data_IF_544918933049
#
_entry.id   IF_544918933049
#
_cell.length_a   1.000
_cell.length_b   1.000
_cell.length_c   1.000
_cell.angle_alpha   90.00
_cell.angle_beta   90.00
_cell.angle_gamma   90.00
#
_symmetry.space_group_name_H-M   'P 1'
#
loop_
_entity.id
_entity.type
_entity.pdbx_description
1 polymer ?
2 non-polymer ?
3 non-polymer ?
4 non-polymer ?
5 water ?
#
# COMPACT_ATOMS: atom_id res chain seq x y z
N UNK A 4 -15.57 12.38 -22.35
CA UNK A 4 -15.31 11.75 -21.03
C UNK A 4 -13.83 11.67 -20.65
N UNK A 5 -13.49 12.15 -19.49
CA UNK A 5 -12.10 12.28 -19.09
C UNK A 5 -11.52 10.94 -18.71
N UNK A 6 -10.18 10.86 -18.80
CA UNK A 6 -9.44 9.63 -18.56
C UNK A 6 -8.45 9.94 -17.46
N UNK A 7 -8.44 9.10 -16.43
CA UNK A 7 -7.59 9.29 -15.26
C UNK A 7 -6.79 7.99 -15.11
N UNK A 8 -5.48 8.11 -15.30
CA UNK A 8 -4.54 7.00 -15.24
C UNK A 8 -3.92 6.93 -13.84
N UNK A 9 -4.13 5.82 -13.15
CA UNK A 9 -3.49 5.55 -11.86
C UNK A 9 -2.22 4.72 -12.08
N UNK A 10 -1.18 4.95 -11.26
CA UNK A 10 0.09 4.26 -11.48
C UNK A 10 0.00 2.78 -11.18
N UNK A 11 -0.84 2.39 -10.23
CA UNK A 11 -0.94 0.95 -9.92
C UNK A 11 -2.29 0.59 -9.31
N UNK A 12 -2.52 -0.71 -9.16
CA UNK A 12 -3.86 -1.26 -8.92
C UNK A 12 -4.55 -0.63 -7.72
N UNK A 13 -3.82 -0.41 -6.64
CA UNK A 13 -4.43 0.09 -5.41
C UNK A 13 -5.02 1.50 -5.65
N UNK A 14 -4.23 2.37 -6.32
CA UNK A 14 -4.73 3.72 -6.61
C UNK A 14 -5.88 3.70 -7.61
N UNK A 15 -5.81 2.82 -8.61
CA UNK A 15 -6.91 2.68 -9.55
C UNK A 15 -8.22 2.33 -8.87
N UNK A 16 -8.18 1.39 -7.94
CA UNK A 16 -9.36 0.99 -7.22
C UNK A 16 -9.94 2.10 -6.31
N UNK A 17 -9.08 2.81 -5.62
CA UNK A 17 -9.53 3.95 -4.83
C UNK A 17 -10.25 4.94 -5.73
N UNK A 18 -9.57 5.30 -6.83
CA UNK A 18 -10.09 6.31 -7.75
C UNK A 18 -11.49 5.88 -8.32
N UNK A 19 -11.64 4.60 -8.67
CA UNK A 19 -12.91 4.09 -9.18
C UNK A 19 -14.04 4.24 -8.16
N UNK A 20 -13.69 4.09 -6.90
CA UNK A 20 -14.71 4.28 -5.85
C UNK A 20 -15.13 5.72 -5.66
N UNK A 21 -14.24 6.67 -5.97
CA UNK A 21 -14.56 8.07 -5.85
C UNK A 21 -15.26 8.57 -7.15
N UNK A 22 -14.81 8.11 -8.33
CA UNK A 22 -15.28 8.65 -9.58
C UNK A 22 -16.55 7.96 -10.05
N UNK A 23 -16.73 6.70 -9.68
CA UNK A 23 -17.88 5.88 -10.10
C UNK A 23 -18.33 6.07 -11.53
N UNK A 24 -17.42 5.89 -12.45
CA UNK A 24 -17.82 6.04 -13.87
C UNK A 24 -18.07 7.45 -14.40
N UNK A 25 -17.83 8.50 -13.60
CA UNK A 25 -17.86 9.85 -14.14
C UNK A 25 -16.68 10.13 -15.08
N UNK A 26 -15.60 9.40 -14.86
CA UNK A 26 -14.39 9.43 -15.71
C UNK A 26 -14.01 7.95 -15.94
N UNK A 27 -13.20 7.71 -16.96
CA UNK A 27 -12.63 6.42 -17.23
C UNK A 27 -11.34 6.27 -16.45
N UNK A 28 -11.26 5.28 -15.56
CA UNK A 28 -10.11 5.11 -14.70
C UNK A 28 -9.28 3.95 -15.30
N UNK A 29 -8.02 4.23 -15.60
CA UNK A 29 -7.09 3.24 -16.12
C UNK A 29 -6.00 3.04 -15.11
N UNK A 30 -5.25 1.96 -15.30
CA UNK A 30 -4.15 1.59 -14.45
C UNK A 30 -2.91 1.22 -15.27
N UNK A 31 -1.76 1.72 -14.84
CA UNK A 31 -0.50 1.40 -15.53
C UNK A 31 0.02 0.03 -15.06
N UNK A 32 0.41 -0.09 -13.80
CA UNK A 32 0.95 -1.31 -13.25
C UNK A 32 -0.21 -2.11 -12.71
N UNK A 33 -0.65 -3.08 -13.49
CA UNK A 33 -1.87 -3.79 -13.17
C UNK A 33 -1.54 -4.75 -12.03
N UNK A 34 -2.60 -5.23 -11.40
CA UNK A 34 -2.47 -6.26 -10.32
C UNK A 34 -1.51 -7.36 -10.71
N UNK A 35 -0.61 -7.73 -9.80
CA UNK A 35 0.31 -8.83 -10.07
C UNK A 35 1.59 -8.44 -10.79
N UNK A 36 1.79 -7.14 -11.05
CA UNK A 36 3.08 -6.65 -11.52
C UNK A 36 3.64 -5.76 -10.43
N UNK A 37 4.94 -5.64 -10.35
CA UNK A 37 5.59 -4.84 -9.31
C UNK A 37 6.11 -3.56 -9.96
N UNK A 38 5.85 -2.44 -9.31
CA UNK A 38 6.24 -1.14 -9.81
C UNK A 38 7.74 -1.02 -10.01
N UNK A 39 8.52 -1.69 -9.17
CA UNK A 39 9.96 -1.56 -9.26
C UNK A 39 10.46 -2.25 -10.56
N UNK A 40 11.17 -1.46 -11.35
CA UNK A 40 11.56 -1.80 -12.71
C UNK A 40 10.40 -2.34 -13.66
N UNK A 41 9.14 -1.94 -13.43
CA UNK A 41 7.99 -2.26 -14.36
C UNK A 41 8.34 -1.80 -15.74
N UNK A 42 8.13 -2.68 -16.71
CA UNK A 42 8.37 -2.28 -18.08
C UNK A 42 7.12 -1.69 -18.75
N UNK A 43 7.20 -0.39 -19.00
CA UNK A 43 6.17 0.37 -19.70
C UNK A 43 6.17 -0.04 -21.15
N UNK A 44 5.06 -0.63 -21.58
CA UNK A 44 4.91 -1.16 -22.96
C UNK A 44 4.40 -0.08 -23.95
N UNK A 45 4.35 -0.43 -25.23
CA UNK A 45 3.77 0.47 -26.25
C UNK A 45 2.31 0.76 -25.93
N UNK A 46 1.57 -0.26 -25.53
CA UNK A 46 0.16 -0.07 -25.10
C UNK A 46 0.04 0.82 -23.93
N UNK A 47 0.96 0.67 -22.97
CA UNK A 47 0.98 1.58 -21.87
C UNK A 47 1.22 3.03 -22.27
N UNK A 48 2.07 3.27 -23.24
CA UNK A 48 2.29 4.61 -23.74
C UNK A 48 0.98 5.24 -24.30
N UNK A 49 0.11 4.42 -24.91
CA UNK A 49 -1.25 4.90 -25.27
C UNK A 49 -2.06 5.37 -24.04
N UNK A 50 -2.04 4.59 -22.97
CA UNK A 50 -2.71 4.96 -21.73
C UNK A 50 -2.21 6.32 -21.26
N UNK A 51 -0.90 6.49 -21.37
CA UNK A 51 -0.26 7.72 -20.88
C UNK A 51 -0.71 8.92 -21.77
N UNK A 52 -0.74 8.75 -23.08
CA UNK A 52 -1.21 9.79 -23.99
C UNK A 52 -2.68 10.18 -23.75
N UNK A 53 -3.48 9.17 -23.46
CA UNK A 53 -4.93 9.36 -23.22
C UNK A 53 -5.23 10.06 -21.92
N UNK A 54 -4.33 9.97 -20.93
CA UNK A 54 -4.60 10.52 -19.62
C UNK A 54 -4.78 12.02 -19.61
N UNK A 55 -5.89 12.42 -19.00
CA UNK A 55 -6.17 13.83 -18.65
C UNK A 55 -5.62 14.21 -17.28
N UNK A 56 -5.24 13.19 -16.51
CA UNK A 56 -4.73 13.33 -15.16
C UNK A 56 -3.98 12.00 -14.83
N UNK A 57 -2.86 12.09 -14.16
CA UNK A 57 -2.07 10.92 -13.81
C UNK A 57 -1.93 10.96 -12.29
N UNK A 58 -2.31 9.85 -11.64
CA UNK A 58 -2.28 9.71 -10.19
C UNK A 58 -1.19 8.75 -9.79
N UNK A 59 -0.19 9.29 -9.11
CA UNK A 59 0.95 8.52 -8.59
C UNK A 59 0.99 8.46 -7.07
N UNK A 60 1.62 7.39 -6.58
CA UNK A 60 1.87 7.21 -5.16
C UNK A 60 2.87 8.22 -4.62
N UNK A 61 3.94 8.43 -5.39
CA UNK A 61 5.08 9.13 -4.91
C UNK A 61 5.81 8.22 -3.95
N UNK A 62 6.56 8.86 -3.06
CA UNK A 62 7.42 8.13 -2.12
C UNK A 62 8.31 7.13 -2.90
N UNK A 63 8.74 7.57 -4.10
CA UNK A 63 9.63 6.83 -4.99
C UNK A 63 9.04 5.59 -5.58
N UNK A 64 7.75 5.34 -5.40
CA UNK A 64 7.18 4.09 -5.92
C UNK A 64 7.35 3.98 -7.46
N UNK A 65 7.20 5.12 -8.13
CA UNK A 65 7.23 5.15 -9.57
C UNK A 65 8.59 5.54 -10.12
N UNK A 66 9.63 5.54 -9.28
CA UNK A 66 10.87 6.19 -9.67
C UNK A 66 11.46 5.61 -10.97
N UNK A 67 11.34 4.31 -11.18
CA UNK A 67 11.97 3.69 -12.36
C UNK A 67 11.24 4.04 -13.65
N UNK A 68 9.99 4.49 -13.60
CA UNK A 68 9.22 4.81 -14.82
C UNK A 68 8.63 6.23 -14.92
N UNK A 69 8.99 7.10 -13.99
CA UNK A 69 8.58 8.49 -14.13
C UNK A 69 8.98 9.08 -15.46
N UNK A 70 10.11 8.66 -16.00
CA UNK A 70 10.55 9.14 -17.28
C UNK A 70 9.58 8.90 -18.46
N UNK A 71 8.71 7.90 -18.33
CA UNK A 71 7.70 7.65 -19.34
C UNK A 71 6.54 8.61 -19.28
N UNK A 72 6.38 9.38 -18.20
CA UNK A 72 5.31 10.33 -18.11
C UNK A 72 5.77 11.64 -18.74
N UNK A 73 6.04 11.60 -20.05
CA UNK A 73 6.49 12.76 -20.80
C UNK A 73 5.72 12.79 -22.11
N UNK A 74 5.87 13.89 -22.85
CA UNK A 74 5.16 14.12 -24.10
C UNK A 74 3.66 14.01 -23.81
N UNK A 75 3.25 14.54 -22.68
CA UNK A 75 1.90 14.34 -22.19
C UNK A 75 0.92 15.27 -22.92
N UNK A 76 -0.35 14.95 -22.82
CA UNK A 76 -1.40 15.82 -23.33
C UNK A 76 -1.37 17.18 -22.60
N UNK A 77 -1.56 18.25 -23.35
CA UNK A 77 -1.55 19.60 -22.75
C UNK A 77 -2.55 19.68 -21.62
N UNK A 78 -2.10 20.16 -20.46
CA UNK A 78 -3.03 20.29 -19.33
C UNK A 78 -3.01 19.11 -18.38
N UNK A 79 -2.33 18.03 -18.75
CA UNK A 79 -2.39 16.83 -17.96
C UNK A 79 -1.34 16.91 -16.84
N UNK A 80 -1.81 16.86 -15.60
CA UNK A 80 -0.96 16.98 -14.43
C UNK A 80 -0.65 15.61 -13.87
N UNK A 81 0.48 15.53 -13.19
CA UNK A 81 0.83 14.36 -12.35
C UNK A 81 0.59 14.70 -10.88
N UNK A 82 -0.30 13.99 -10.25
CA UNK A 82 -0.66 14.25 -8.87
C UNK A 82 -0.04 13.16 -7.99
N UNK A 83 0.58 13.58 -6.90
CA UNK A 83 1.06 12.67 -5.87
C UNK A 83 0.02 12.55 -4.76
N UNK A 84 -0.60 11.39 -4.71
CA UNK A 84 -1.75 11.17 -3.86
C UNK A 84 -1.40 10.93 -2.36
N UNK A 85 -0.11 10.89 -2.02
CA UNK A 85 0.40 10.83 -0.65
C UNK A 85 0.79 12.21 -0.09
N UNK A 86 0.49 13.31 -0.82
CA UNK A 86 0.76 14.66 -0.34
C UNK A 86 0.14 14.81 1.06
N UNK A 87 0.94 15.33 1.98
CA UNK A 87 0.53 15.46 3.39
C UNK A 87 0.79 14.26 4.27
N UNK A 88 1.36 13.16 3.76
CA UNK A 88 1.72 12.01 4.61
C UNK A 88 3.18 12.17 4.94
N UNK A 89 3.50 12.24 6.24
CA UNK A 89 4.88 12.36 6.70
C UNK A 89 5.59 11.08 6.30
N UNK A 90 6.67 11.17 5.50
CA UNK A 90 7.32 9.88 5.09
C UNK A 90 8.07 9.17 6.19
N UNK A 91 8.07 7.85 6.13
CA UNK A 91 8.88 7.03 6.99
C UNK A 91 10.02 6.48 6.13
N UNK A 92 11.22 6.59 6.62
CA UNK A 92 12.42 6.25 5.87
C UNK A 92 12.63 4.77 5.79
N UNK A 93 13.43 4.35 4.81
CA UNK A 93 13.77 2.93 4.67
C UNK A 93 14.87 2.58 5.64
N UNK A 94 15.55 3.59 6.19
CA UNK A 94 16.38 3.32 7.34
C UNK A 94 15.57 2.82 8.56
N UNK A 95 15.76 1.53 8.88
CA UNK A 95 15.38 0.95 10.20
C UNK A 95 16.16 1.68 11.36
N UNK A 96 17.26 2.39 11.04
CA UNK A 96 17.92 3.34 11.96
C UNK A 96 17.55 4.82 11.62
N UNK A 97 16.51 5.33 12.28
CA UNK A 97 15.99 6.68 12.01
C UNK A 97 16.63 7.73 12.90
N UNK A 100 18.55 9.64 7.94
CA UNK A 100 18.07 10.13 6.63
C UNK A 100 18.29 9.14 5.46
N UNK A 101 17.21 8.87 4.70
CA UNK A 101 17.18 7.76 3.77
C UNK A 101 16.02 7.87 2.81
N UNK A 102 15.99 6.98 1.82
CA UNK A 102 14.91 6.93 0.86
C UNK A 102 13.57 6.63 1.56
N UNK A 103 12.48 7.14 1.04
CA UNK A 103 11.19 6.89 1.72
C UNK A 103 10.66 5.51 1.48
N UNK A 104 10.00 4.94 2.49
CA UNK A 104 9.23 3.72 2.33
C UNK A 104 7.89 4.08 1.61
N UNK A 105 7.56 3.40 0.52
CA UNK A 105 6.39 3.82 -0.24
C UNK A 105 5.04 3.33 0.26
N UNK A 106 5.01 2.42 1.24
CA UNK A 106 3.80 1.67 1.60
C UNK A 106 2.81 2.50 2.47
N UNK A 107 2.59 3.74 2.11
CA UNK A 107 1.74 4.61 2.96
C UNK A 107 0.26 4.21 3.00
N UNK A 108 -0.20 3.46 1.98
CA UNK A 108 -1.57 3.02 1.90
C UNK A 108 -1.99 1.98 2.96
N UNK A 109 -1.02 1.39 3.66
CA UNK A 109 -1.30 0.39 4.70
C UNK A 109 -1.51 1.13 6.05
N UNK A 110 -2.64 1.81 6.13
CA UNK A 110 -2.94 2.70 7.23
C UNK A 110 -4.37 3.21 7.08
N UNK A 111 -5.10 3.22 8.20
CA UNK A 111 -6.47 3.73 8.20
C UNK A 111 -6.47 5.24 7.98
N UNK A 112 -5.66 5.94 8.72
CA UNK A 112 -5.50 7.37 8.57
C UNK A 112 -5.14 7.76 7.15
N UNK A 113 -4.17 7.05 6.60
CA UNK A 113 -3.67 7.40 5.28
C UNK A 113 -4.67 7.05 4.18
N UNK A 114 -5.45 6.00 4.37
CA UNK A 114 -6.53 5.71 3.41
C UNK A 114 -7.36 6.98 3.21
N UNK A 115 -7.66 7.68 4.29
CA UNK A 115 -8.50 8.92 4.22
C UNK A 115 -7.80 10.04 3.44
N UNK A 116 -6.48 10.15 3.60
CA UNK A 116 -5.67 11.10 2.84
C UNK A 116 -5.56 10.79 1.35
N UNK A 117 -5.32 9.54 0.99
CA UNK A 117 -5.35 9.10 -0.43
C UNK A 117 -6.70 9.49 -1.06
N UNK A 118 -7.78 9.20 -0.32
CA UNK A 118 -9.11 9.50 -0.81
C UNK A 118 -9.31 10.98 -1.01
N UNK A 119 -8.92 11.80 -0.03
CA UNK A 119 -9.07 13.22 -0.11
C UNK A 119 -8.25 13.85 -1.25
N UNK A 120 -6.99 13.41 -1.39
CA UNK A 120 -6.16 13.95 -2.44
C UNK A 120 -6.74 13.59 -3.81
N UNK A 121 -7.27 12.39 -3.92
CA UNK A 121 -7.85 11.97 -5.22
C UNK A 121 -9.17 12.73 -5.52
N UNK A 122 -10.01 12.85 -4.51
CA UNK A 122 -11.22 13.65 -4.62
C UNK A 122 -10.89 15.07 -5.08
N UNK A 123 -9.89 15.66 -4.45
CA UNK A 123 -9.49 17.02 -4.79
C UNK A 123 -9.02 17.17 -6.23
N UNK A 124 -8.21 16.22 -6.67
CA UNK A 124 -7.68 16.22 -8.05
C UNK A 124 -8.78 15.98 -9.08
N UNK A 125 -9.68 15.04 -8.78
CA UNK A 125 -10.82 14.76 -9.68
C UNK A 125 -11.69 16.00 -9.85
N UNK A 126 -11.91 16.69 -8.75
CA UNK A 126 -12.73 17.86 -8.69
C UNK A 126 -12.10 19.01 -9.48
N UNK A 127 -10.81 19.21 -9.34
CA UNK A 127 -10.13 20.22 -10.15
C UNK A 127 -10.18 19.88 -11.64
N UNK A 128 -10.00 18.61 -11.98
CA UNK A 128 -10.07 18.17 -13.34
C UNK A 128 -11.47 18.37 -13.91
N UNK A 129 -12.51 18.05 -13.11
CA UNK A 129 -13.88 17.90 -13.59
C UNK A 129 -14.87 18.61 -12.65
N UNK A 130 -14.79 19.94 -12.58
CA UNK A 130 -15.50 20.68 -11.54
C UNK A 130 -17.02 20.62 -11.62
N UNK A 131 -17.58 20.36 -12.82
CA UNK A 131 -19.01 20.24 -12.94
C UNK A 131 -19.54 19.04 -12.15
N UNK A 132 -18.71 18.05 -11.85
CA UNK A 132 -19.12 16.94 -10.99
C UNK A 132 -18.67 17.02 -9.52
N UNK A 133 -18.29 18.20 -9.07
CA UNK A 133 -17.78 18.37 -7.71
C UNK A 133 -18.70 17.74 -6.66
N UNK A 134 -20.00 17.98 -6.76
CA UNK A 134 -20.94 17.51 -5.73
C UNK A 134 -20.98 15.98 -5.64
N UNK A 135 -20.81 15.37 -6.81
CA UNK A 135 -20.77 13.92 -6.92
C UNK A 135 -19.51 13.33 -6.34
N UNK A 136 -18.34 13.87 -6.71
CA UNK A 136 -17.06 13.43 -6.09
C UNK A 136 -17.06 13.63 -4.59
N UNK A 137 -17.68 14.69 -4.13
CA UNK A 137 -17.76 15.02 -2.70
C UNK A 137 -18.54 13.94 -1.93
N UNK A 138 -19.72 13.64 -2.46
CA UNK A 138 -20.58 12.59 -1.87
C UNK A 138 -19.87 11.24 -1.94
N UNK A 139 -19.29 10.94 -3.11
CA UNK A 139 -18.70 9.63 -3.32
C UNK A 139 -17.50 9.40 -2.38
N UNK A 140 -16.68 10.44 -2.24
CA UNK A 140 -15.51 10.37 -1.36
C UNK A 140 -15.93 10.12 0.11
N UNK A 141 -16.96 10.81 0.56
CA UNK A 141 -17.44 10.61 1.94
C UNK A 141 -17.96 9.16 2.14
N UNK A 142 -18.82 8.72 1.21
CA UNK A 142 -19.32 7.34 1.25
C UNK A 142 -18.22 6.34 1.31
N UNK A 143 -17.18 6.54 0.52
CA UNK A 143 -16.12 5.58 0.45
C UNK A 143 -15.24 5.59 1.72
N UNK A 144 -14.95 6.79 2.21
CA UNK A 144 -14.19 6.97 3.43
C UNK A 144 -14.93 6.22 4.57
N UNK A 145 -16.26 6.43 4.62
CA UNK A 145 -17.07 5.77 5.66
C UNK A 145 -17.07 4.25 5.51
N UNK A 146 -17.24 3.76 4.30
CA UNK A 146 -17.12 2.32 4.01
C UNK A 146 -15.79 1.69 4.54
N UNK A 147 -14.66 2.37 4.30
CA UNK A 147 -13.39 1.89 4.79
C UNK A 147 -13.34 1.98 6.32
N UNK A 148 -13.75 3.11 6.91
CA UNK A 148 -13.77 3.20 8.38
C UNK A 148 -14.63 2.11 8.99
N UNK A 149 -15.83 1.91 8.42
CA UNK A 149 -16.74 0.89 8.92
C UNK A 149 -16.16 -0.52 8.91
N UNK A 150 -15.44 -0.89 7.88
CA UNK A 150 -14.77 -2.20 7.86
C UNK A 150 -13.54 -2.31 8.69
N UNK A 151 -12.74 -1.27 8.68
CA UNK A 151 -11.40 -1.36 9.23
C UNK A 151 -11.33 -0.99 10.69
N UNK A 152 -12.10 0.01 11.11
CA UNK A 152 -12.05 0.39 12.52
C UNK A 152 -12.28 -0.73 13.54
N UNK A 153 -13.25 -1.66 13.31
CA UNK A 153 -13.40 -2.72 14.28
C UNK A 153 -12.15 -3.62 14.43
N UNK A 154 -11.38 -3.75 13.36
CA UNK A 154 -10.10 -4.48 13.39
C UNK A 154 -9.07 -3.70 14.24
N UNK A 155 -8.99 -2.41 13.99
CA UNK A 155 -8.11 -1.53 14.86
C UNK A 155 -8.45 -1.68 16.30
N UNK A 156 -9.74 -1.62 16.58
CA UNK A 156 -10.20 -1.68 17.94
C UNK A 156 -9.76 -2.97 18.62
N UNK A 157 -9.85 -4.08 17.90
CA UNK A 157 -9.35 -5.36 18.43
C UNK A 157 -7.83 -5.37 18.60
N UNK A 158 -7.12 -4.89 17.58
CA UNK A 158 -5.65 -4.83 17.56
C UNK A 158 -5.13 -4.06 18.79
N UNK A 159 -5.81 -2.97 19.14
CA UNK A 159 -5.40 -2.10 20.23
C UNK A 159 -5.48 -2.73 21.62
N UNK A 160 -6.20 -3.86 21.76
CA UNK A 160 -6.22 -4.61 22.98
C UNK A 160 -4.95 -5.47 23.18
N UNK A 161 -4.07 -5.58 22.20
CA UNK A 161 -2.84 -6.38 22.35
C UNK A 161 -2.00 -5.83 23.53
N UNK A 162 -1.46 -6.78 24.30
CA UNK A 162 -0.57 -6.49 25.43
C UNK A 162 0.60 -5.69 24.90
N UNK A 163 1.03 -4.64 25.62
CA UNK A 163 2.14 -3.81 25.09
C UNK A 163 3.41 -4.54 24.62
N UNK A 164 3.72 -5.66 25.25
CA UNK A 164 4.90 -6.46 24.92
C UNK A 164 4.76 -7.21 23.61
N UNK A 165 3.56 -7.38 23.12
CA UNK A 165 3.32 -8.09 21.89
C UNK A 165 2.99 -7.13 20.78
N UNK A 166 3.28 -5.86 20.99
CA UNK A 166 3.01 -4.83 19.99
C UNK A 166 4.11 -4.76 18.95
N UNK A 167 4.11 -5.74 18.04
CA UNK A 167 5.14 -5.81 16.96
C UNK A 167 4.48 -6.30 15.75
N UNK A 168 4.71 -5.62 14.62
CA UNK A 168 4.32 -6.19 13.33
C UNK A 168 5.63 -6.61 12.64
N UNK A 169 5.81 -7.90 12.44
CA UNK A 169 7.08 -8.45 11.83
C UNK A 169 6.82 -9.10 10.50
N UNK A 170 7.44 -8.58 9.46
CA UNK A 170 7.13 -8.93 8.10
C UNK A 170 8.45 -9.19 7.32
N UNK A 171 8.31 -9.55 6.04
CA UNK A 171 9.46 -9.85 5.21
C UNK A 171 9.90 -8.52 4.61
N UNK A 172 9.14 -7.99 3.69
CA UNK A 172 9.27 -6.63 3.23
C UNK A 172 8.82 -5.66 4.32
N UNK A 173 9.42 -4.45 4.36
CA UNK A 173 8.97 -3.36 5.28
C UNK A 173 7.65 -2.76 4.88
N UNK A 174 6.65 -3.59 4.75
CA UNK A 174 5.40 -3.16 4.22
C UNK A 174 4.39 -2.57 5.23
N UNK A 175 4.65 -2.69 6.54
CA UNK A 175 3.64 -2.29 7.55
C UNK A 175 4.13 -1.15 8.37
N UNK A 176 5.18 -0.43 7.95
CA UNK A 176 5.76 0.61 8.82
C UNK A 176 4.75 1.78 9.07
N UNK A 177 3.93 2.08 8.07
CA UNK A 177 2.90 3.14 8.23
C UNK A 177 1.73 2.63 9.10
N UNK A 178 1.37 1.35 8.94
CA UNK A 178 0.37 0.73 9.83
C UNK A 178 0.82 0.79 11.29
N UNK A 179 2.08 0.41 11.53
CA UNK A 179 2.67 0.47 12.85
C UNK A 179 2.58 1.85 13.51
N UNK A 180 2.89 2.86 12.73
CA UNK A 180 2.82 4.23 13.17
C UNK A 180 1.38 4.69 13.44
N UNK A 181 0.46 4.20 12.62
CA UNK A 181 -0.94 4.59 12.73
C UNK A 181 -1.56 3.99 13.97
N UNK A 182 -1.20 2.76 14.28
CA UNK A 182 -1.83 2.01 15.36
C UNK A 182 -1.01 1.96 16.63
N UNK A 183 0.23 2.51 16.62
CA UNK A 183 1.10 2.48 17.80
C UNK A 183 1.79 1.14 18.08
N UNK A 184 2.31 0.48 17.05
CA UNK A 184 3.07 -0.75 17.14
C UNK A 184 4.50 -0.47 16.63
N UNK A 185 5.42 -1.31 17.04
CA UNK A 185 6.78 -1.28 16.52
C UNK A 185 6.81 -2.24 15.35
N UNK A 186 7.75 -2.03 14.42
CA UNK A 186 7.86 -2.90 13.26
C UNK A 186 9.26 -3.46 13.09
N UNK A 187 9.30 -4.67 12.58
CA UNK A 187 10.55 -5.33 12.24
C UNK A 187 10.34 -6.00 10.90
N UNK A 188 11.39 -6.02 10.09
CA UNK A 188 11.30 -6.66 8.79
C UNK A 188 12.67 -7.07 8.30
N UNK A 189 12.65 -7.80 7.19
CA UNK A 189 13.88 -8.42 6.64
C UNK A 189 14.56 -7.60 5.55
N UNK A 190 13.77 -6.87 4.78
CA UNK A 190 14.23 -5.93 3.76
C UNK A 190 13.21 -4.81 3.52
N UNK A 191 13.68 -3.59 3.19
CA UNK A 191 12.73 -2.46 3.16
C UNK A 191 11.73 -2.51 2.00
N UNK A 192 12.24 -2.88 0.85
CA UNK A 192 11.50 -2.94 -0.40
C UNK A 192 11.99 -4.20 -1.15
N UNK A 193 11.06 -4.95 -1.73
CA UNK A 193 11.29 -6.33 -2.22
C UNK A 193 12.46 -6.49 -3.21
N UNK A 194 12.42 -5.61 -4.20
CA UNK A 194 13.35 -5.58 -5.31
C UNK A 194 14.80 -5.13 -5.07
N UNK A 195 15.61 -6.09 -4.66
CA UNK A 195 17.09 -5.86 -4.47
C UNK A 195 18.00 -6.64 -5.44
N UNK A 198 20.12 -7.47 -1.40
CA UNK A 198 19.46 -7.76 -0.11
C UNK A 198 20.45 -8.06 1.01
N UNK A 199 19.95 -8.22 2.23
CA UNK A 199 20.79 -7.97 3.41
C UNK A 199 20.80 -9.11 4.41
N UNK A 200 21.95 -9.76 4.56
CA UNK A 200 22.17 -10.68 5.66
C UNK A 200 22.06 -10.04 7.03
N UNK A 201 22.56 -8.82 7.19
CA UNK A 201 22.59 -8.18 8.52
C UNK A 201 21.18 -7.73 8.96
N UNK A 202 20.34 -7.36 8.00
CA UNK A 202 18.96 -7.08 8.39
C UNK A 202 18.23 -8.33 8.88
N UNK A 203 18.52 -9.47 8.26
CA UNK A 203 17.99 -10.74 8.77
C UNK A 203 18.54 -11.04 10.18
N UNK A 204 19.85 -10.88 10.35
CA UNK A 204 20.47 -11.11 11.65
C UNK A 204 19.81 -10.25 12.72
N UNK A 205 19.65 -8.97 12.42
CA UNK A 205 19.02 -8.01 13.34
C UNK A 205 17.60 -8.44 13.71
N UNK A 206 16.81 -8.82 12.72
CA UNK A 206 15.44 -9.27 12.99
C UNK A 206 15.40 -10.48 13.90
N UNK A 207 16.34 -11.42 13.67
CA UNK A 207 16.37 -12.63 14.47
C UNK A 207 16.72 -12.26 15.89
N UNK A 208 17.71 -11.38 16.04
CA UNK A 208 18.11 -10.93 17.36
C UNK A 208 17.01 -10.19 18.10
N UNK A 209 16.30 -9.32 17.39
CA UNK A 209 15.19 -8.57 17.96
C UNK A 209 14.02 -9.44 18.34
N UNK A 210 13.71 -10.44 17.52
CA UNK A 210 12.62 -11.34 17.89
C UNK A 210 12.92 -12.16 19.12
N UNK A 211 14.15 -12.67 19.21
CA UNK A 211 14.55 -13.42 20.40
C UNK A 211 14.46 -12.51 21.61
N UNK A 212 15.06 -11.33 21.46
CA UNK A 212 15.15 -10.35 22.53
C UNK A 212 13.78 -9.96 23.09
N UNK A 213 12.81 -9.71 22.22
CA UNK A 213 11.46 -9.31 22.65
C UNK A 213 10.44 -10.45 22.62
N UNK A 214 10.87 -11.70 22.52
CA UNK A 214 9.97 -12.86 22.47
C UNK A 214 8.83 -12.67 21.47
N UNK A 215 9.17 -12.18 20.29
CA UNK A 215 8.18 -11.99 19.26
C UNK A 215 7.73 -13.36 18.73
N UNK A 216 6.44 -13.49 18.54
CA UNK A 216 5.81 -14.77 18.29
C UNK A 216 5.56 -15.14 16.84
N UNK A 217 5.43 -14.14 15.98
CA UNK A 217 5.03 -14.36 14.59
C UNK A 217 5.81 -13.49 13.61
N UNK A 218 6.01 -14.02 12.42
CA UNK A 218 6.55 -13.26 11.31
C UNK A 218 5.82 -13.66 10.05
N UNK A 219 5.45 -12.68 9.25
CA UNK A 219 4.67 -12.88 8.02
C UNK A 219 5.55 -12.77 6.77
N UNK A 220 5.03 -13.28 5.66
CA UNK A 220 5.53 -12.95 4.33
C UNK A 220 4.37 -12.36 3.57
N UNK A 221 4.59 -11.97 2.32
CA UNK A 221 3.60 -11.25 1.59
C UNK A 221 3.35 -11.83 0.21
N UNK A 222 2.28 -11.39 -0.46
CA UNK A 222 1.78 -12.11 -1.64
C UNK A 222 2.70 -12.00 -2.86
N UNK A 223 3.56 -11.02 -2.93
CA UNK A 223 4.52 -10.95 -4.06
C UNK A 223 5.94 -11.28 -3.70
N UNK A 224 6.21 -11.96 -2.60
CA UNK A 224 7.55 -12.39 -2.30
C UNK A 224 7.60 -13.80 -1.77
N UNK A 225 8.81 -14.32 -1.54
CA UNK A 225 9.00 -15.64 -1.05
C UNK A 225 8.71 -15.75 0.44
N UNK A 226 8.12 -16.88 0.82
CA UNK A 226 7.94 -17.21 2.23
C UNK A 226 9.16 -17.82 2.90
N UNK A 227 10.20 -18.13 2.13
CA UNK A 227 11.33 -18.90 2.67
C UNK A 227 12.06 -18.14 3.77
N UNK A 228 12.39 -16.88 3.53
CA UNK A 228 13.13 -16.16 4.57
C UNK A 228 12.35 -16.06 5.90
N UNK A 229 11.06 -15.76 5.82
CA UNK A 229 10.21 -15.66 7.02
C UNK A 229 10.20 -16.97 7.77
N UNK A 230 10.05 -18.08 7.05
CA UNK A 230 10.01 -19.35 7.72
C UNK A 230 11.34 -19.70 8.34
N UNK A 231 12.44 -19.39 7.62
CA UNK A 231 13.75 -19.57 8.21
C UNK A 231 13.95 -18.80 9.52
N UNK A 232 13.56 -17.52 9.49
CA UNK A 232 13.63 -16.67 10.67
C UNK A 232 12.76 -17.22 11.80
N UNK A 233 11.54 -17.64 11.46
CA UNK A 233 10.70 -18.29 12.49
C UNK A 233 11.40 -19.44 13.14
N UNK A 234 12.05 -20.31 12.33
CA UNK A 234 12.76 -21.41 12.90
C UNK A 234 13.87 -20.97 13.84
N UNK A 235 14.66 -19.99 13.39
CA UNK A 235 15.85 -19.59 14.15
C UNK A 235 15.45 -18.82 15.43
N UNK A 236 14.24 -18.29 15.44
CA UNK A 236 13.74 -17.55 16.57
C UNK A 236 12.81 -18.32 17.53
N UNK A 237 12.47 -19.56 17.21
CA UNK A 237 11.40 -20.27 17.91
C UNK A 237 10.10 -19.53 17.81
N UNK A 238 9.93 -18.68 16.79
CA UNK A 238 8.65 -18.06 16.49
C UNK A 238 7.84 -18.90 15.48
N UNK A 239 6.66 -18.39 15.12
CA UNK A 239 5.78 -19.05 14.15
C UNK A 239 5.70 -18.24 12.89
N UNK A 240 5.65 -18.91 11.76
CA UNK A 240 5.35 -18.29 10.49
C UNK A 240 3.85 -17.92 10.52
N UNK A 241 3.54 -16.66 10.27
CA UNK A 241 2.18 -16.16 10.40
C UNK A 241 1.39 -16.26 9.11
N UNK A 242 2.03 -16.61 7.99
CA UNK A 242 1.33 -16.74 6.70
C UNK A 242 1.53 -15.52 5.81
N UNK A 243 0.72 -15.43 4.76
CA UNK A 243 0.80 -14.46 3.72
C UNK A 243 -0.19 -13.28 3.83
N UNK A 244 0.37 -12.08 3.83
CA UNK A 244 -0.40 -10.86 3.75
C UNK A 244 -0.39 -10.29 2.33
N UNK A 245 -1.46 -9.55 2.03
CA UNK A 245 -1.59 -8.81 0.78
C UNK A 245 -1.34 -7.31 1.04
N UNK A 246 -0.28 -6.79 0.46
CA UNK A 246 0.17 -5.41 0.69
C UNK A 246 0.60 -4.59 -0.52
N UNK A 247 1.20 -5.21 -1.54
CA UNK A 247 1.82 -4.45 -2.62
C UNK A 247 0.96 -4.37 -3.90
N UNK A 248 -0.06 -5.20 -4.03
CA UNK A 248 -0.91 -5.28 -5.23
C UNK A 248 -2.25 -5.81 -4.80
N UNK A 249 -3.29 -5.40 -5.47
CA UNK A 249 -4.55 -6.12 -5.39
C UNK A 249 -4.32 -7.53 -5.84
N UNK A 250 -5.12 -8.46 -5.32
CA UNK A 250 -5.08 -9.83 -5.85
C UNK A 250 -5.79 -9.90 -7.19
N UNK A 251 -5.72 -11.07 -7.81
CA UNK A 251 -6.62 -11.40 -8.92
C UNK A 251 -8.08 -11.25 -8.45
N UNK A 252 -9.01 -11.09 -9.40
CA UNK A 252 -10.41 -10.83 -9.03
C UNK A 252 -11.04 -11.91 -8.17
N UNK A 253 -10.66 -13.16 -8.36
CA UNK A 253 -11.21 -14.27 -7.52
C UNK A 253 -10.33 -14.59 -6.29
N UNK A 254 -9.32 -13.76 -6.01
CA UNK A 254 -8.48 -13.88 -4.82
C UNK A 254 -9.10 -13.10 -3.67
N UNK A 255 -8.42 -13.08 -2.54
CA UNK A 255 -9.02 -12.47 -1.35
C UNK A 255 -8.98 -10.95 -1.26
N UNK A 256 -8.20 -10.27 -2.13
CA UNK A 256 -7.95 -8.87 -1.98
C UNK A 256 -8.13 -8.12 -3.33
N UNK A 257 -9.30 -8.26 -3.97
CA UNK A 257 -9.47 -7.70 -5.31
C UNK A 257 -9.76 -6.19 -5.30
N UNK A 258 -9.91 -5.59 -4.13
CA UNK A 258 -10.14 -4.13 -3.97
C UNK A 258 -9.28 -3.62 -2.83
N UNK A 259 -9.05 -2.30 -2.77
CA UNK A 259 -8.26 -1.73 -1.69
C UNK A 259 -8.87 -1.98 -0.30
N UNK A 260 -10.17 -1.79 -0.17
CA UNK A 260 -10.84 -2.16 1.09
C UNK A 260 -10.63 -3.63 1.47
N UNK A 261 -10.81 -4.53 0.50
CA UNK A 261 -10.63 -5.94 0.76
C UNK A 261 -9.19 -6.28 1.14
N UNK A 262 -8.22 -5.57 0.56
CA UNK A 262 -6.83 -5.72 0.90
C UNK A 262 -6.54 -5.32 2.33
N UNK A 263 -6.96 -4.12 2.73
CA UNK A 263 -6.82 -3.71 4.09
C UNK A 263 -7.52 -4.68 5.05
N UNK A 264 -8.73 -5.09 4.71
CA UNK A 264 -9.52 -5.91 5.59
C UNK A 264 -8.89 -7.30 5.71
N UNK A 265 -8.42 -7.87 4.60
CA UNK A 265 -7.79 -9.19 4.66
C UNK A 265 -6.53 -9.14 5.53
N UNK A 266 -5.64 -8.20 5.22
CA UNK A 266 -4.36 -8.19 5.90
C UNK A 266 -4.51 -7.87 7.38
N UNK A 267 -5.32 -6.89 7.70
CA UNK A 267 -5.46 -6.54 9.13
C UNK A 267 -6.20 -7.64 9.88
N UNK A 268 -7.18 -8.31 9.24
CA UNK A 268 -7.82 -9.49 9.87
C UNK A 268 -6.84 -10.57 10.15
N UNK A 269 -5.98 -10.86 9.18
CA UNK A 269 -4.98 -11.91 9.39
C UNK A 269 -4.02 -11.52 10.53
N UNK A 270 -3.67 -10.25 10.60
CA UNK A 270 -2.79 -9.78 11.70
C UNK A 270 -3.44 -9.97 13.06
N UNK A 271 -4.66 -9.50 13.19
CA UNK A 271 -5.33 -9.56 14.49
C UNK A 271 -5.57 -11.03 14.86
N UNK A 272 -5.90 -11.86 13.87
CA UNK A 272 -6.13 -13.29 14.13
C UNK A 272 -4.90 -14.04 14.58
N UNK A 273 -3.75 -13.51 14.23
CA UNK A 273 -2.47 -14.09 14.54
C UNK A 273 -1.98 -13.63 15.90
N UNK A 274 -2.22 -12.36 16.22
CA UNK A 274 -1.85 -11.78 17.50
C UNK A 274 -2.69 -12.33 18.64
N UNK A 275 -3.98 -12.53 18.38
CA UNK A 275 -4.86 -13.07 19.45
C UNK A 275 -5.09 -14.57 19.40
X LIG B 1 -16.17 -10.79 -4.38
X LIG B 1 -15.13 -11.42 -4.08
X LIG B 1 -16.31 -9.62 -3.99
X LIG B 1 -17.27 -11.42 -5.19
X LIG C 1 -17.24 -5.62 6.80
X LIG C 1 -16.28 -5.38 6.06
X LIG C 1 -17.39 -6.77 7.25
X LIG C 1 -18.23 -4.54 7.14
X LIG D 1 13.46 -21.03 23.64
X LIG D 1 14.51 -20.45 23.97
X LIG D 1 12.50 -20.41 23.17
X LIG D 1 13.38 -22.53 23.80
X LIG E 1 -7.21 -0.58 -17.40
X LIG E 1 -6.04 0.30 -17.53
X LIG E 1 -7.66 -0.83 -18.79
X LIG E 1 -8.32 0.07 -16.67
X LIG E 1 -6.85 -1.80 -16.61
X LIG F 1 -3.38 -13.71 -6.13
X LIG F 1 -3.40 -12.39 -6.79
X LIG F 1 -2.63 -14.68 -6.96
X LIG F 1 -2.66 -13.64 -4.84
X LIG F 1 -4.76 -14.19 -5.86
X LIG G 1 -0.55 -7.26 -17.31
X LIG G 1 -0.43 -8.03 -18.56
X LIG G 1 -0.15 -5.84 -17.55
X LIG G 1 -1.95 -7.33 -16.81
X LIG G 1 0.37 -7.85 -16.29
X LIG H 1 24.35 -6.82 4.92
X LIG H 1 23.85 -6.19 3.75
X LIG H 1 25.85 -7.04 4.85
X LIG H 1 26.43 -5.88 4.24
X LIG H 1 26.49 -7.27 6.23
X LIG H 1 26.40 -8.64 6.65
X LIG I 1 -19.71 -12.60 0.34
X LIG I 1 -20.19 -13.97 0.24
X LIG I 1 -20.66 -11.50 -0.12
X LIG I 1 -21.12 -10.79 1.04
X LIG I 1 -20.02 -10.40 -0.94
X LIG I 1 -19.32 -10.89 -2.09
X LIG J 1 20.87 -5.62 17.32
X LIG J 1 19.78 -6.42 17.79
X LIG J 1 21.88 -6.48 16.57
X LIG J 1 21.40 -7.82 16.51
X LIG J 1 22.11 -6.08 15.13
X LIG J 1 22.36 -7.31 14.43
X LIG K 1 -18.24 1.80 -8.63
X LIG K 1 -17.50 1.69 -9.84
X LIG K 1 -17.35 1.59 -7.40
X LIG K 1 -18.04 2.15 -6.27
X LIG K 1 -17.02 0.11 -7.15
X LIG K 1 -15.68 -0.22 -7.57
#
# INVERSE_FOLDING_TARGET
TTQKKVVLSSFSIIGDITQNIAKDLVTVTTLVEAGNDSHSYQVTSADAIKIQNADLILCNGLHLEETFMKYFTNLKKGTKIITVTDGINPIGVSEDTSVDSEPNPHAWMSLTNAMIYIENIRKALTALDPSNAKKYELNAREYSEKIRNSILPLKTRIEKVDPEKRWFVTSEGCLVYLAEDFGFKSLYLWPINSDSERSPSMMRHAINQMRSHKIKFIFSESTNSDQPAKQVAYETNASYGGVLYVDSLSKPDGPAPTYLDLLRFSLTKIVDTLF
ACT C O OXT CH3
ACT C O OXT CH3
ACT C O OXT CH3
SO4 S O1 O2 O3 O4
SO4 S O1 O2 O3 O4
SO4 S O1 O2 O3 O4
GOL C1 O1 C2 O2 C3 O3
GOL C1 O1 C2 O2 C3 O3
GOL C1 O1 C2 O2 C3 O3
GOL C1 O1 C2 O2 C3 O3
#
